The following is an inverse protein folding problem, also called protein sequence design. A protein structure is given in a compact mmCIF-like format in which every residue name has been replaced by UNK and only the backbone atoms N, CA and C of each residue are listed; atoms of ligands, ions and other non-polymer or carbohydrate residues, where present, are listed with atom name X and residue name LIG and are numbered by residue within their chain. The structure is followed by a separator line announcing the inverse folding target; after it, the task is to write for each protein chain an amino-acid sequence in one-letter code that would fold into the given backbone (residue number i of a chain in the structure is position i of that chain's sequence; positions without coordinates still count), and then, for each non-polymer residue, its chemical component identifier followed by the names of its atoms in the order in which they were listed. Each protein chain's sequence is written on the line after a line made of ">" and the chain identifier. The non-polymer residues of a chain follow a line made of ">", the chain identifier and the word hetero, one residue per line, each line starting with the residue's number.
data_IF_404622564754
#
_entry.id   IF_404622564754
#
_cell.length_a   1.000
_cell.length_b   1.000
_cell.length_c   1.000
_cell.angle_alpha   90.00
_cell.angle_beta   90.00
_cell.angle_gamma   90.00
#
_symmetry.space_group_name_H-M   'P 1'
#
loop_
_entity.id
_entity.type
_entity.pdbx_description
1 polymer ?
#
# COMPACT_ATOMS: atom_id res chain seq x y z
N UNK A 1 3.67 -20.11 30.62
CA UNK A 1 3.51 -20.13 29.07
C UNK A 1 2.26 -19.62 28.54
N UNK A 2 2.39 -17.86 29.26
CA UNK A 2 1.23 -17.06 28.10
C UNK A 2 1.84 -16.76 27.19
N UNK A 3 1.72 -16.86 25.79
CA UNK A 3 1.96 -17.01 24.15
C UNK A 3 1.12 -15.84 23.83
N UNK A 4 1.54 -14.38 23.30
CA UNK A 4 1.20 -13.66 22.34
C UNK A 4 -0.26 -14.00 21.80
N UNK A 5 -1.73 -13.92 22.29
CA UNK A 5 -2.69 -13.92 22.10
C UNK A 5 -3.38 -12.99 21.16
N UNK A 6 -3.84 -13.87 20.23
CA UNK A 6 -4.38 -12.30 18.82
C UNK A 6 -4.98 -11.58 19.31
N UNK A 7 -5.97 -11.97 20.45
CA UNK A 7 -6.83 -11.32 21.32
C UNK A 7 -6.63 -9.96 22.28
N UNK A 8 -4.94 -9.65 22.47
CA UNK A 8 -4.48 -9.16 22.71
C UNK A 8 -3.46 -7.77 21.65
N UNK A 9 -3.27 -8.78 20.49
CA UNK A 9 -2.90 -7.65 19.51
C UNK A 9 -3.34 -7.03 18.95
N UNK A 10 -5.30 -7.29 18.94
CA UNK A 10 -6.46 -6.56 17.93
C UNK A 10 -6.54 -5.48 19.11
N UNK A 11 -6.86 -5.48 20.44
CA UNK A 11 -6.58 -4.60 21.42
C UNK A 11 -5.19 -2.98 21.31
N UNK A 12 -3.90 -4.00 21.26
CA UNK A 12 -2.89 -3.27 20.96
C UNK A 12 -3.11 -2.25 19.51
N UNK A 13 -3.72 -3.32 18.64
CA UNK A 13 -3.78 -2.54 17.11
C UNK A 13 -4.96 -1.43 17.22
N UNK A 14 -6.04 -2.10 17.88
CA UNK A 14 -7.16 -0.83 18.02
C UNK A 14 -6.55 0.67 18.26
N UNK A 15 -5.67 0.58 19.55
CA UNK A 15 -5.12 1.63 20.52
C UNK A 15 -4.36 2.28 19.00
N UNK A 16 -3.61 1.58 18.42
CA UNK A 16 -2.58 2.07 17.58
C UNK A 16 -3.18 2.79 16.77
N UNK A 17 -4.12 2.26 16.18
CA UNK A 17 -5.29 2.79 14.79
C UNK A 17 -6.02 4.27 15.89
N UNK A 18 -6.10 3.93 16.72
CA UNK A 18 -7.37 5.72 17.49
C UNK A 18 -5.63 6.50 17.66
N UNK A 19 -4.53 6.54 17.84
CA UNK A 19 -3.45 7.28 17.94
C UNK A 19 -3.24 7.63 17.08
N UNK A 20 -2.79 7.00 16.00
CA UNK A 20 -2.31 7.90 14.62
C UNK A 20 -3.42 7.99 13.39
N UNK A 21 -4.78 7.62 13.66
CA UNK A 21 -5.88 7.63 12.82
C UNK A 21 -5.67 6.82 11.74
N UNK A 22 -6.46 6.48 11.48
CA UNK A 22 -6.23 5.55 10.03
C UNK A 22 -5.89 5.84 8.78
N UNK A 23 -5.81 7.38 8.31
CA UNK A 23 -5.30 8.05 7.15
C UNK A 23 -4.13 7.85 7.06
N UNK A 24 -3.38 7.89 8.28
CA UNK A 24 -1.77 7.52 8.33
C UNK A 24 -1.22 6.19 8.52
N UNK A 25 -1.82 5.59 8.61
CA UNK A 25 -2.11 3.80 8.47
C UNK A 25 -1.97 3.79 7.05
N UNK A 26 -3.12 4.48 6.41
CA UNK A 26 -3.48 3.61 4.79
C UNK A 26 -2.52 4.17 3.93
N UNK A 27 -1.76 4.83 4.11
CA UNK A 27 -0.60 5.56 3.49
C UNK A 27 0.92 4.88 3.41
N UNK A 28 0.76 4.96 4.82
CA UNK A 28 2.52 4.15 4.78
C UNK A 28 2.01 2.47 4.75
N UNK A 29 0.82 1.66 5.22
CA UNK A 29 0.29 0.31 5.08
C UNK A 29 0.06 0.32 3.32
N UNK A 30 -0.21 0.77 3.03
CA UNK A 30 -0.47 0.78 1.12
C UNK A 30 1.26 0.60 0.83
N UNK A 31 2.45 1.33 1.19
CA UNK A 31 3.70 1.10 0.66
C UNK A 31 4.41 0.00 1.08
N UNK A 32 3.73 -0.23 2.22
CA UNK A 32 4.43 -1.34 3.21
C UNK A 32 3.92 -2.80 2.77
N UNK A 33 2.40 -2.52 2.73
CA UNK A 33 1.65 -3.51 1.83
C UNK A 33 1.91 -3.88 0.70
N UNK A 34 1.97 -2.96 -0.32
CA UNK A 34 2.57 -3.40 -1.78
C UNK A 34 4.25 -3.77 -1.49
N UNK A 35 5.48 -3.59 -0.89
CA UNK A 35 6.75 -4.33 -1.09
C UNK A 35 6.46 -5.62 -0.29
N UNK A 36 5.36 -6.05 0.68
CA UNK A 36 5.55 -7.38 1.01
C UNK A 36 4.44 -8.59 0.22
N UNK A 37 3.84 -7.71 -0.55
CA UNK A 37 3.14 -8.56 -1.37
C UNK A 37 3.55 -8.81 -2.75
N UNK A 38 5.07 -8.07 -2.86
CA UNK A 38 6.08 -8.63 -4.10
C UNK A 38 6.87 -9.66 -3.19
N UNK A 39 7.44 -9.43 -2.03
CA UNK A 39 7.84 -10.69 -1.44
C UNK A 39 6.97 -11.34 -1.39
N UNK A 40 5.90 -11.68 -1.07
CA UNK A 40 5.26 -13.02 -0.77
C UNK A 40 5.21 -13.41 -2.16
N UNK A 41 4.74 -12.74 -3.33
CA UNK A 41 4.72 -13.36 -4.87
C UNK A 41 5.90 -14.06 -5.34
N UNK A 42 7.13 -13.25 -5.34
CA UNK A 42 8.71 -14.14 -5.73
C UNK A 42 8.67 -15.40 -4.93
N UNK A 43 8.73 -15.34 -3.48
CA UNK A 43 8.83 -16.68 -2.33
C UNK A 43 7.70 -17.30 -2.27
N UNK A 44 6.55 -17.37 -2.88
CA UNK A 44 5.82 -18.27 -3.69
C UNK A 44 5.87 -18.66 -4.88
N UNK A 45 5.81 -17.64 -5.96
CA UNK A 45 6.45 -17.81 -7.26
C UNK A 45 7.48 -19.26 -7.28
N UNK A 46 8.66 -18.70 -6.78
CA UNK A 46 9.45 -19.95 -6.56
C UNK A 46 9.55 -21.20 -5.96
N UNK A 47 8.29 -21.03 -5.67
CA UNK A 47 7.23 -22.28 -4.96
C UNK A 47 6.43 -23.42 -5.71
N UNK A 48 6.39 -22.84 -6.50
CA UNK A 48 5.41 -22.15 -8.26
C UNK A 48 5.75 -22.91 -9.25
N UNK A 49 6.85 -22.96 -9.55
CA UNK A 49 8.02 -23.50 -10.24
C UNK A 49 7.28 -25.01 -10.72
N UNK A 50 6.87 -25.60 -10.15
CA UNK A 50 6.46 -27.28 -10.27
C UNK A 50 4.72 -26.55 -10.81
N UNK A 51 4.53 -25.82 -10.80
CA UNK A 51 2.76 -25.40 -10.78
C UNK A 51 2.04 -24.12 -11.61
N UNK A 52 2.23 -24.62 -12.99
CA UNK A 52 1.80 -23.57 -13.69
C UNK A 52 0.21 -23.04 -13.65
N UNK A 53 0.12 -21.51 -13.33
CA UNK A 53 -0.60 -21.50 -13.81
C UNK A 53 -0.63 -19.78 -13.80
N UNK A 54 -0.90 -18.80 -14.68
CA UNK A 54 -0.41 -17.71 -14.84
C UNK A 54 -1.55 -16.58 -14.86
N UNK A 55 -1.87 -15.83 -13.84
CA UNK A 55 -2.86 -14.56 -14.13
C UNK A 55 -2.47 -13.24 -13.62
N UNK A 56 -2.37 -12.01 -14.41
CA UNK A 56 -2.25 -10.79 -14.32
C UNK A 56 -3.88 -10.11 -13.77
N UNK A 57 -3.83 -9.82 -12.61
CA UNK A 57 -5.23 -9.15 -11.84
C UNK A 57 -4.54 -7.75 -11.35
N UNK A 58 -4.59 -7.05 -12.58
CA UNK A 58 -3.88 -5.47 -11.77
C UNK A 58 -4.28 -4.96 -10.61
N UNK A 59 -3.73 -3.64 -10.18
CA UNK A 59 -4.43 -2.37 -9.98
C UNK A 59 -3.80 -1.44 -10.73
N UNK A 60 -4.71 -0.57 -11.42
CA UNK A 60 -4.67 0.96 -11.33
C UNK A 60 -5.04 1.18 -10.62
N UNK A 61 -4.66 2.11 -9.55
CA UNK A 61 -5.07 3.46 -8.69
C UNK A 61 -4.69 4.41 -9.24
N UNK A 62 -5.75 5.37 -10.15
CA UNK A 62 -5.49 6.31 -10.67
C UNK A 62 -5.21 7.57 -9.25
N UNK A 63 -4.10 7.82 -8.77
CA UNK A 63 -4.26 9.24 -8.00
C UNK A 63 -3.97 10.08 -8.48
N UNK A 64 -4.85 10.86 -9.47
CA UNK A 64 -4.69 12.46 -9.68
C UNK A 64 -4.70 13.04 -8.66
N UNK A 65 -3.83 13.82 -8.76
CA UNK A 65 -3.30 15.51 -8.41
C UNK A 65 -1.84 15.74 -8.68
N UNK A 66 -2.01 16.15 -10.30
CA UNK A 66 -1.05 17.17 -10.67
C UNK A 66 -1.13 18.73 -9.90
N UNK A 67 -0.05 18.80 -9.42
CA UNK A 67 0.24 20.08 -8.80
C UNK A 67 1.67 21.15 -9.29
N UNK A 68 2.01 20.54 -10.55
CA UNK A 68 3.17 21.70 -10.87
C UNK A 68 2.73 22.99 -11.39
N UNK A 69 2.42 23.60 -10.54
CA UNK A 69 3.66 25.13 -10.51
C UNK A 69 3.81 26.01 -11.76
N UNK A 70 3.04 26.89 -11.99
CA UNK A 70 3.31 28.04 -12.16
C UNK A 70 4.59 28.46 -13.89
N UNK A 71 4.12 29.73 -14.65
CA UNK A 71 4.60 30.20 -15.60
C UNK A 71 4.00 29.97 -16.86
N UNK A 72 3.28 30.86 -17.56
CA UNK A 72 3.04 31.62 -18.86
C UNK A 72 1.99 32.35 -18.77
N UNK A 73 1.97 34.01 -17.67
CA UNK A 73 2.61 35.40 -17.99
C UNK A 73 2.61 35.00 -19.77
N UNK A 74 1.65 35.96 -20.04
CA UNK A 74 1.78 36.97 -21.42
C UNK A 74 1.87 36.37 -22.90
N UNK A 75 0.81 36.05 -23.58
CA UNK A 75 0.39 36.37 -25.24
C UNK A 75 -1.08 36.17 -25.18
N UNK A 76 -1.43 37.21 -25.11
CA UNK A 76 -2.30 37.43 -26.10
C UNK A 76 -3.46 39.13 -25.89
N UNK A 77 -2.14 40.05 -25.95
CA UNK A 77 -2.57 41.33 -26.40
C UNK A 77 -1.86 41.41 -28.47
N UNK A 78 -3.42 41.67 -28.75
CA UNK A 78 -3.07 41.95 -30.08
C UNK A 78 -5.17 41.77 -30.70
#
# INVERSE_FOLDING_TARGET
>A
MGGISIWQLLIIFAIIVLLFGTKKLRSLGSDLGSAVKGFKSAVTDENKADADFKEPQGVQDQSNQQQTTQSKEKQNAE
#
